data_IF_469538785149
#
_entry.id   IF_469538785149
#
_cell.length_a   1.000
_cell.length_b   1.000
_cell.length_c   1.000
_cell.angle_alpha   90.00
_cell.angle_beta   90.00
_cell.angle_gamma   90.00
#
_symmetry.space_group_name_H-M   'P 1'
#
loop_
_entity.id
_entity.type
_entity.pdbx_description
1 polymer ?
#
# COMPACT_ATOMS: atom_id res chain seq x y z
N UNK A 1 6.69 62.66 -28.17
CA UNK A 1 5.83 61.32 -27.12
C UNK A 1 6.65 60.63 -27.62
N UNK A 2 7.67 60.43 -25.75
CA UNK A 2 8.64 59.54 -25.93
C UNK A 2 8.67 58.09 -25.87
N UNK A 3 8.86 57.37 -26.46
CA UNK A 3 8.57 56.02 -26.64
C UNK A 3 9.07 55.41 -25.00
N UNK A 4 8.74 54.98 -24.31
CA UNK A 4 8.62 54.80 -22.91
C UNK A 4 9.53 53.25 -23.37
N UNK A 5 10.71 53.07 -22.80
CA UNK A 5 11.27 51.82 -23.14
C UNK A 5 10.77 50.46 -22.10
N UNK A 6 9.95 49.42 -22.68
CA UNK A 6 9.38 48.81 -22.67
C UNK A 6 10.68 47.78 -21.20
N UNK A 7 11.72 48.11 -21.61
CA UNK A 7 12.76 47.05 -20.38
C UNK A 7 12.17 48.04 -18.63
N UNK A 8 11.88 49.12 -18.93
CA UNK A 8 12.13 50.20 -17.41
C UNK A 8 10.51 50.30 -17.02
N UNK A 9 9.42 49.47 -17.57
CA UNK A 9 8.04 49.46 -17.13
C UNK A 9 7.75 49.08 -16.23
N UNK A 10 6.96 49.57 -14.90
CA UNK A 10 6.97 48.96 -13.45
C UNK A 10 8.00 48.93 -12.66
N UNK A 11 9.11 49.86 -12.78
CA UNK A 11 10.69 49.96 -12.26
C UNK A 11 10.32 51.28 -11.89
N UNK A 12 11.06 51.33 -10.38
CA UNK A 12 10.99 53.08 -9.58
C UNK A 12 11.61 52.81 -8.51
N UNK A 13 12.40 54.12 -8.12
CA UNK A 13 12.77 54.28 -6.86
C UNK A 13 11.99 54.91 -5.91
N UNK A 14 12.24 54.76 -4.77
CA UNK A 14 11.44 54.84 -3.43
C UNK A 14 12.43 56.44 -2.74
N UNK A 15 11.69 56.94 -2.10
CA UNK A 15 12.19 57.97 -1.10
C UNK A 15 14.07 57.71 -0.32
N UNK A 16 13.55 56.48 -0.05
CA UNK A 16 15.04 56.28 0.66
C UNK A 16 16.04 55.55 -0.32
N UNK A 17 16.06 56.03 -1.17
CA UNK A 17 17.28 55.43 -2.41
C UNK A 17 17.12 54.49 -3.06
N UNK A 18 16.52 53.09 -2.76
CA UNK A 18 16.55 52.40 -3.27
C UNK A 18 15.58 51.87 -4.38
N UNK A 19 15.59 50.82 -5.00
CA UNK A 19 14.52 50.63 -5.97
C UNK A 19 13.79 49.48 -6.15
N UNK A 20 12.31 49.94 -6.76
CA UNK A 20 11.29 48.52 -6.56
C UNK A 20 11.00 47.88 -7.88
N UNK A 21 9.95 47.02 -8.29
CA UNK A 21 9.67 46.49 -9.30
C UNK A 21 8.36 46.17 -9.11
N UNK A 22 7.48 46.09 -9.98
CA UNK A 22 6.30 45.43 -10.28
C UNK A 22 6.24 45.10 -11.80
N UNK A 23 5.47 43.97 -11.40
CA UNK A 23 4.87 43.25 -12.83
C UNK A 23 3.71 42.78 -12.80
N UNK A 24 2.99 42.75 -14.13
CA UNK A 24 1.67 42.07 -13.81
C UNK A 24 2.13 40.75 -15.43
N UNK A 25 2.15 39.72 -15.00
CA UNK A 25 1.91 38.56 -16.38
C UNK A 25 0.76 37.87 -16.54
N UNK A 26 0.31 37.52 -17.70
CA UNK A 26 -0.88 36.24 -18.26
C UNK A 26 -0.26 35.33 -18.37
N UNK A 27 -0.46 34.00 -17.64
CA UNK A 27 0.59 33.04 -17.82
C UNK A 27 -0.70 31.64 -18.09
N UNK A 28 -1.43 30.72 -19.01
CA UNK A 28 -1.88 30.02 -19.17
C UNK A 28 -3.71 31.30 -18.38
N UNK A 29 -3.91 31.75 -18.95
CA UNK A 29 -5.31 32.74 -18.97
C UNK A 29 -5.37 33.23 -17.19
N UNK A 30 -4.02 32.93 -16.24
CA UNK A 30 -4.59 33.38 -14.96
C UNK A 30 -2.99 34.79 -15.35
N UNK A 31 -4.08 35.82 -14.28
CA UNK A 31 -3.16 36.70 -14.15
C UNK A 31 -2.44 36.73 -12.62
N UNK A 32 -0.56 36.90 -12.60
CA UNK A 32 0.05 37.02 -12.06
C UNK A 32 0.26 38.99 -11.30
N UNK A 33 0.53 38.98 -10.57
CA UNK A 33 0.87 40.93 -10.11
C UNK A 33 2.30 40.35 -8.85
N UNK A 34 2.76 40.80 -9.15
CA UNK A 34 4.22 40.25 -7.93
C UNK A 34 4.82 42.05 -8.15
N UNK A 35 4.66 42.82 -6.55
CA UNK A 35 5.69 43.61 -6.65
C UNK A 35 6.75 43.57 -5.35
N UNK A 36 8.19 43.66 -5.30
CA UNK A 36 8.89 43.41 -4.85
C UNK A 36 10.42 44.70 -4.51
N UNK A 37 11.01 44.96 -3.69
CA UNK A 37 12.07 45.92 -3.22
C UNK A 37 13.67 44.79 -3.75
N UNK A 38 13.41 43.51 -3.22
CA UNK A 38 14.75 42.74 -3.80
C UNK A 38 14.74 41.78 -4.49
N UNK A 39 16.15 41.60 -4.61
CA UNK A 39 16.74 40.88 -5.55
C UNK A 39 15.68 38.87 -5.16
N UNK A 40 16.45 38.46 -6.09
CA UNK A 40 15.97 36.75 -5.80
C UNK A 40 17.18 35.91 -4.11
N UNK A 41 18.63 36.50 -3.97
CA UNK A 41 18.67 36.15 -2.81
C UNK A 41 17.99 37.59 -1.27
N UNK A 42 17.76 37.99 -1.48
CA UNK A 42 17.06 39.28 -0.74
C UNK A 42 17.59 40.43 -0.53
N UNK A 43 18.18 40.74 -1.42
CA UNK A 43 19.38 41.92 -1.33
C UNK A 43 18.63 42.80 -1.69
N UNK A 44 18.64 44.28 -1.08
CA UNK A 44 17.99 45.71 -1.83
C UNK A 44 18.30 46.03 -2.59
N UNK A 45 17.39 46.74 -3.91
CA UNK A 45 17.88 46.42 -4.95
C UNK A 45 18.54 48.47 -5.21
N UNK A 46 19.68 48.60 -5.27
CA UNK A 46 20.53 49.65 -5.04
C UNK A 46 20.27 51.06 -6.36
N UNK A 47 20.51 49.82 -7.54
CA UNK A 47 20.33 50.55 -9.02
C UNK A 47 19.00 50.30 -9.94
N UNK A 48 18.84 51.19 -10.83
CA UNK A 48 17.70 51.15 -11.53
C UNK A 48 17.77 49.72 -12.50
N UNK A 49 19.31 49.17 -12.99
CA UNK A 49 19.95 47.87 -13.19
C UNK A 49 19.73 47.11 -12.94
N UNK A 50 19.97 46.68 -11.56
CA UNK A 50 19.78 45.39 -10.57
C UNK A 50 18.42 45.48 -10.42
N UNK A 51 17.50 46.50 -10.58
CA UNK A 51 15.86 46.00 -10.30
C UNK A 51 15.16 45.51 -11.83
N UNK A 52 15.92 46.41 -12.93
CA UNK A 52 15.18 45.24 -13.87
C UNK A 52 15.69 43.58 -14.31
N UNK A 53 16.80 43.39 -13.68
CA UNK A 53 17.50 42.49 -13.27
C UNK A 53 16.65 41.41 -12.79
N UNK A 54 16.47 41.83 -11.67
CA UNK A 54 15.54 41.31 -10.61
C UNK A 54 14.35 41.15 -10.85
N UNK A 55 13.66 41.57 -11.64
CA UNK A 55 11.87 41.95 -12.00
C UNK A 55 12.17 40.76 -13.28
N UNK A 56 13.68 40.95 -14.06
CA UNK A 56 13.33 39.66 -15.16
C UNK A 56 13.30 38.17 -15.30
N UNK A 57 14.49 37.74 -14.29
CA UNK A 57 14.58 36.84 -12.99
C UNK A 57 13.02 36.57 -12.27
N UNK A 58 12.57 37.17 -11.18
CA UNK A 58 10.89 36.56 -11.09
C UNK A 58 9.80 36.62 -11.96
N UNK A 59 9.80 37.23 -13.04
CA UNK A 59 9.16 36.95 -14.27
C UNK A 59 9.40 35.61 -14.88
N UNK A 60 10.33 34.91 -15.08
CA UNK A 60 11.30 33.59 -15.18
C UNK A 60 10.92 32.92 -14.27
N UNK A 61 10.93 32.98 -13.23
CA UNK A 61 10.76 32.39 -12.15
C UNK A 61 9.11 32.09 -12.12
N UNK A 62 8.38 32.81 -12.04
CA UNK A 62 6.92 33.02 -11.91
C UNK A 62 6.46 32.01 -13.08
N UNK A 63 6.70 32.54 -14.04
CA UNK A 63 6.54 31.73 -15.16
C UNK A 63 6.93 30.21 -15.30
N UNK A 64 7.84 29.97 -15.00
CA UNK A 64 8.35 28.38 -14.65
C UNK A 64 7.72 27.63 -13.37
N UNK A 65 7.83 28.31 -12.39
CA UNK A 65 6.58 28.15 -11.41
C UNK A 65 5.27 27.51 -11.98
N UNK A 66 4.69 28.58 -12.57
CA UNK A 66 3.28 28.13 -13.46
C UNK A 66 3.47 26.96 -14.12
N UNK A 67 4.17 27.20 -15.31
CA UNK A 67 4.14 25.55 -16.46
C UNK A 67 4.90 24.50 -15.73
N UNK A 68 5.39 24.61 -14.42
CA UNK A 68 5.12 23.27 -13.33
C UNK A 68 4.01 22.97 -12.77
N UNK A 69 3.56 24.00 -12.35
CA UNK A 69 2.12 23.63 -12.16
C UNK A 69 0.87 23.32 -13.75
N UNK A 70 1.43 21.92 -13.69
CA UNK A 70 0.55 21.03 -14.87
C UNK A 70 -0.82 21.16 -14.04
N UNK A 71 -1.74 21.43 -15.36
CA UNK A 71 -3.01 20.64 -14.67
C UNK A 71 -3.67 19.56 -14.11
N UNK A 72 -3.49 19.32 -12.79
CA UNK A 72 -3.86 18.01 -12.32
C UNK A 72 -5.07 17.61 -13.07
N UNK A 73 -5.28 16.95 -13.65
CA UNK A 73 -6.34 15.97 -14.21
C UNK A 73 -7.34 15.22 -13.24
N UNK A 74 -8.19 15.94 -12.84
CA UNK A 74 -9.02 15.68 -11.76
C UNK A 74 -9.64 14.31 -11.93
N UNK A 75 -9.46 13.22 -10.70
CA UNK A 75 -10.18 11.70 -10.96
C UNK A 75 -10.92 11.27 -9.69
N UNK A 76 -12.18 10.73 -9.54
CA UNK A 76 -13.08 9.97 -8.95
C UNK A 76 -11.75 8.83 -7.95
N UNK A 77 -11.96 8.60 -7.31
CA UNK A 77 -11.73 7.58 -6.27
C UNK A 77 -11.77 5.66 -7.36
N UNK A 78 -13.18 5.94 -7.57
CA UNK A 78 -13.24 4.96 -8.66
C UNK A 78 -12.53 5.07 -9.54
N UNK A 79 -12.14 6.04 -10.42
CA UNK A 79 -11.32 6.03 -11.89
C UNK A 79 -10.05 5.67 -11.57
N UNK A 80 -9.53 6.06 -9.82
CA UNK A 80 -8.02 5.97 -9.70
C UNK A 80 -7.81 4.07 -9.54
N UNK A 81 -9.43 3.45 -8.74
CA UNK A 81 -9.15 2.06 -8.16
C UNK A 81 -9.33 1.21 -9.70
N UNK A 82 -9.96 1.58 -10.42
CA UNK A 82 -10.25 0.56 -11.87
C UNK A 82 -8.44 0.91 -12.61
N UNK A 83 -8.01 2.13 -12.76
CA UNK A 83 -7.06 1.92 -12.78
C UNK A 83 -6.14 1.53 -12.69
N UNK A 84 -6.18 1.48 -11.34
CA UNK A 84 -5.36 0.23 -10.53
C UNK A 84 -5.56 -1.10 -10.67
N UNK A 85 -6.89 -1.52 -11.15
CA UNK A 85 -7.14 -2.62 -11.06
C UNK A 85 -6.75 -3.27 -12.42
N UNK A 86 -6.36 -2.59 -13.92
CA UNK A 86 -6.27 -2.56 -15.38
C UNK A 86 -4.34 -2.94 -15.13
N UNK A 87 -3.82 -1.82 -14.48
CA UNK A 87 -2.22 -1.35 -14.83
C UNK A 87 -1.36 -1.86 -13.39
N UNK A 88 -1.64 -1.65 -11.78
CA UNK A 88 -0.85 -1.89 -10.90
C UNK A 88 -1.00 -3.17 -9.98
N UNK A 89 -1.99 -3.90 -10.69
CA UNK A 89 -1.88 -5.38 -9.84
C UNK A 89 -1.19 -6.46 -10.53
N UNK A 90 -0.15 -6.53 -11.81
CA UNK A 90 0.72 -6.91 -12.03
C UNK A 90 1.57 -7.58 -11.21
N UNK A 91 1.51 -8.89 -11.12
CA UNK A 91 2.28 -9.67 -10.08
C UNK A 91 2.05 -9.66 -8.66
N UNK A 92 0.96 -9.20 -8.16
CA UNK A 92 0.13 -9.49 -7.56
C UNK A 92 -0.86 -10.51 -6.79
N UNK A 93 -0.28 -11.55 -5.65
CA UNK A 93 -0.48 -12.62 -5.24
C UNK A 93 -2.59 -12.48 -5.74
N UNK A 94 -3.12 -13.88 -6.06
CA UNK A 94 -4.61 -13.91 -6.27
C UNK A 94 -5.23 -12.99 -4.90
N UNK A 95 -4.91 -13.68 -3.44
CA UNK A 95 -5.36 -13.35 -2.37
C UNK A 95 -5.32 -11.91 -1.65
N UNK A 96 -4.56 -11.16 -2.48
CA UNK A 96 -4.36 -10.15 -2.14
C UNK A 96 -5.44 -9.29 -3.05
N UNK A 97 -5.32 -9.54 -4.19
CA UNK A 97 -6.43 -8.25 -5.31
C UNK A 97 -8.04 -9.33 -4.69
N UNK A 98 -8.05 -10.45 -4.20
CA UNK A 98 -9.66 -10.83 -3.61
C UNK A 98 -9.65 -9.96 -2.83
N UNK A 99 -8.71 -10.06 -1.54
CA UNK A 99 -9.28 -8.69 -0.30
C UNK A 99 -9.38 -7.30 -1.12
N UNK A 100 -8.43 -7.21 -1.79
CA UNK A 100 -8.93 -5.68 -2.76
C UNK A 100 -10.05 -4.88 -2.89
N UNK A 101 -10.14 -6.03 -3.52
CA UNK A 101 -11.85 -6.54 -4.13
C UNK A 101 -13.09 -5.85 -3.11
N UNK A 102 -12.60 -7.65 -2.26
CA UNK A 102 -13.66 -7.35 -1.00
C UNK A 102 -13.84 -6.02 -0.61
N UNK A 103 -13.14 -5.13 -0.02
CA UNK A 103 -13.08 -4.35 0.82
C UNK A 103 -13.32 -3.11 -0.39
N UNK A 104 -13.07 -3.22 -1.67
CA UNK A 104 -13.74 -1.98 -2.59
C UNK A 104 -15.29 -2.13 -2.86
N UNK A 105 -15.69 -3.50 -2.97
CA UNK A 105 -16.97 -3.27 -3.19
C UNK A 105 -18.09 -3.46 -2.13
N UNK A 106 -17.75 -3.80 -0.98
CA UNK A 106 -18.51 -4.13 0.02
C UNK A 106 -18.59 -3.07 1.24
N UNK A 107 -17.85 -1.93 1.03
CA UNK A 107 -17.14 -1.26 1.88
C UNK A 107 -17.02 0.47 0.88
N UNK A 108 -16.08 0.59 0.42
CA UNK A 108 -15.82 1.76 -0.13
C UNK A 108 -16.34 2.11 -1.00
N UNK A 109 -16.63 1.46 -2.15
CA UNK A 109 -17.42 2.03 -3.53
C UNK A 109 -18.35 2.86 -3.26
N UNK A 110 -19.39 2.67 -2.29
CA UNK A 110 -20.24 3.02 -2.27
C UNK A 110 -20.13 4.93 -1.55
N UNK A 111 -19.75 4.85 -0.32
CA UNK A 111 -18.81 5.62 0.63
C UNK A 111 -17.79 6.91 -0.09
N UNK A 112 -17.18 6.05 -0.98
CA UNK A 112 -16.18 7.21 -1.64
C UNK A 112 -15.83 6.76 -3.07
N UNK A 113 -16.34 6.20 -3.73
CA UNK A 113 -15.91 5.79 -5.40
C UNK A 113 -16.45 6.89 -6.14
N UNK A 114 -17.57 8.06 -6.13
CA UNK A 114 -18.21 8.89 -6.66
C UNK A 114 -17.31 10.31 -6.57
N UNK A 115 -16.69 10.41 -5.21
CA UNK A 115 -15.82 11.48 -5.04
C UNK A 115 -14.66 11.73 -5.62
N UNK A 116 -14.30 12.66 -5.28
CA UNK A 116 -12.98 12.74 -6.19
C UNK A 116 -11.98 13.29 -5.30
N UNK A 117 -10.58 12.78 -5.63
CA UNK A 117 -9.52 11.92 -4.62
C UNK A 117 -8.89 12.87 -3.90
N UNK A 118 -8.85 14.22 -4.16
CA UNK A 118 -8.68 15.60 -3.76
C UNK A 118 -9.52 16.10 -2.72
N UNK A 119 -10.50 15.76 -2.47
CA UNK A 119 -11.57 16.19 -1.72
C UNK A 119 -11.56 15.39 -0.45
N UNK A 120 -10.56 14.30 -0.42
CA UNK A 120 -10.63 13.15 0.96
C UNK A 120 -9.75 13.84 1.69
N UNK A 121 -10.50 14.01 2.97
CA UNK A 121 -9.49 14.63 4.11
C UNK A 121 -8.56 13.52 4.93
N UNK A 122 -7.66 14.20 6.06
CA UNK A 122 -6.79 13.00 6.86
C UNK A 122 -8.03 12.89 7.61
N UNK A 123 -8.54 13.72 8.53
CA UNK A 123 -10.12 13.53 9.64
C UNK A 123 -11.05 12.69 8.94
N UNK A 124 -11.83 12.58 7.72
CA UNK A 124 -12.17 12.29 7.13
C UNK A 124 -11.87 10.63 7.24
N UNK A 125 -10.58 9.89 6.64
CA UNK A 125 -10.33 8.98 6.57
C UNK A 125 -10.15 8.03 8.14
N UNK A 126 -9.46 8.84 8.86
CA UNK A 126 -9.51 8.40 10.43
C UNK A 126 -10.71 8.44 11.14
N UNK A 127 -11.51 9.50 10.82
CA UNK A 127 -13.16 9.05 11.23
C UNK A 127 -13.74 7.85 11.18
N UNK A 128 -13.84 7.40 9.58
CA UNK A 128 -13.85 6.26 9.10
C UNK A 128 -13.48 4.84 9.83
N UNK A 129 -12.04 5.14 9.72
CA UNK A 129 -11.18 3.86 10.28
C UNK A 129 -11.58 3.91 11.93
N UNK A 130 -11.86 4.60 12.90
CA UNK A 130 -12.65 4.83 13.98
C UNK A 130 -13.75 3.96 13.81
N UNK A 131 -15.16 4.68 13.28
CA UNK A 131 -16.18 4.45 13.45
C UNK A 131 -16.36 2.98 12.96
N UNK A 132 -15.49 1.87 12.15
CA UNK A 132 -15.19 0.71 11.56
C UNK A 132 -14.79 0.11 13.32
N UNK A 133 -14.03 0.50 13.39
CA UNK A 133 -13.15 0.14 14.60
C UNK A 133 -14.49 0.21 16.42
N UNK A 134 -14.40 1.24 16.59
CA UNK A 134 -14.92 1.40 17.81
C UNK A 134 -16.65 1.09 17.76
N UNK A 135 -16.86 1.24 17.01
CA UNK A 135 -18.65 1.72 16.49
C UNK A 135 -18.78 0.05 16.23
N UNK A 136 -18.55 -0.40 14.75
CA UNK A 136 -18.59 -1.38 14.33
C UNK A 136 -17.93 -2.52 14.99
N UNK A 137 -17.45 -2.42 15.49
CA UNK A 137 -17.05 -3.80 16.24
C UNK A 137 -15.90 -4.30 15.28
N UNK A 138 -15.12 -3.90 14.35
CA UNK A 138 -14.20 -4.56 13.71
C UNK A 138 -12.90 -5.02 14.17
N UNK A 139 -12.20 -6.15 14.17
CA UNK A 139 -11.31 -5.87 14.54
C UNK A 139 -9.52 -5.27 13.80
N UNK A 140 -9.06 -4.91 15.13
CA UNK A 140 -8.16 -4.14 14.74
C UNK A 140 -7.19 -4.25 13.64
N UNK A 141 -6.41 -5.33 12.90
CA UNK A 141 -6.11 -5.99 11.76
C UNK A 141 -6.63 -5.91 10.57
N UNK A 142 -8.18 -6.07 10.66
CA UNK A 142 -9.04 -6.13 9.74
C UNK A 142 -9.29 -4.50 9.26
N UNK A 143 -9.39 -3.39 10.30
CA UNK A 143 -9.51 -1.90 10.03
C UNK A 143 -8.85 -1.73 9.60
N UNK A 144 -7.31 -1.57 9.90
CA UNK A 144 -5.88 -1.67 9.09
C UNK A 144 -5.79 -2.50 7.74
N UNK A 145 -6.80 -3.18 7.45
CA UNK A 145 -6.76 -3.54 6.23
C UNK A 145 -7.10 -2.36 5.14
N UNK A 146 -8.24 -1.44 5.53
CA UNK A 146 -9.18 0.05 4.90
C UNK A 146 -7.94 1.12 4.80
N UNK A 147 -7.23 1.24 5.91
CA UNK A 147 -6.08 2.15 5.82
C UNK A 147 -5.08 1.76 4.73
N UNK A 148 -5.18 0.79 4.54
CA UNK A 148 -3.96 0.13 3.41
C UNK A 148 -4.78 0.45 2.09
N UNK A 149 -5.99 0.00 2.07
CA UNK A 149 -6.39 0.45 0.86
C UNK A 149 -6.15 2.00 0.50
N UNK A 150 -6.56 3.20 1.48
CA UNK A 150 -6.14 4.42 1.30
C UNK A 150 -5.25 4.90 0.64
N UNK A 151 -3.91 4.01 1.24
CA UNK A 151 -2.25 4.55 1.11
C UNK A 151 -2.62 4.13 -0.51
N UNK A 152 -2.69 2.81 -1.13
CA UNK A 152 -3.11 2.26 -1.96
C UNK A 152 -3.71 3.56 -3.05
N UNK A 153 -4.84 3.33 -2.83
CA UNK A 153 -5.47 4.48 -3.80
C UNK A 153 -4.47 6.17 -3.79
N UNK A 154 -4.03 6.62 -2.50
CA UNK A 154 -3.50 8.00 -2.68
C UNK A 154 -2.10 7.91 -3.54
N UNK A 155 -1.46 6.40 -3.20
CA UNK A 155 -0.08 6.63 -4.13
C UNK A 155 -0.36 6.30 -5.47
N UNK A 156 -1.30 5.44 -6.14
CA UNK A 156 -1.73 5.52 -7.49
C UNK A 156 -2.13 6.94 -7.63
N UNK A 157 -2.78 7.79 -7.33
CA UNK A 157 -3.56 8.93 -7.53
C UNK A 157 -2.25 9.84 -7.96
N UNK A 158 -1.45 9.96 -7.06
CA UNK A 158 0.16 10.34 -6.61
C UNK A 158 0.92 9.90 -7.87
N UNK A 159 1.48 8.57 -7.64
CA UNK A 159 1.99 8.47 -9.34
C UNK A 159 1.50 8.19 -10.59
N UNK A 160 0.54 8.72 -10.48
CA UNK A 160 -0.63 9.03 -11.97
C UNK A 160 -0.49 10.53 -11.95
N UNK A 161 0.09 11.61 -10.81
CA UNK A 161 -0.20 12.81 -11.21
C UNK A 161 -1.81 13.46 -11.39
N UNK A 162 -2.76 12.75 -10.65
CA UNK A 162 -4.15 13.17 -10.25
C UNK A 162 -4.45 13.46 -8.55
N UNK A 163 -2.92 13.53 -7.64
CA UNK A 163 -2.86 14.19 -6.54
C UNK A 163 -1.17 15.10 -6.59
N UNK A 164 -2.17 16.17 -6.09
CA UNK A 164 -0.49 17.09 -5.96
C UNK A 164 0.46 16.66 -4.60
N UNK A 165 1.53 17.29 -4.83
CA UNK A 165 2.37 16.40 -3.82
C UNK A 165 2.48 17.34 -2.25
N UNK A 166 2.05 18.20 -2.19
CA UNK A 166 1.44 19.02 -0.40
C UNK A 166 0.72 17.93 -0.05
N UNK A 167 -0.98 17.92 -0.83
CA UNK A 167 -1.66 16.49 -0.33
C UNK A 167 -1.17 15.24 -0.16
N UNK A 168 -0.73 14.69 -1.54
CA UNK A 168 -0.19 13.69 -0.95
C UNK A 168 0.36 13.02 0.54
N UNK A 169 1.61 14.20 0.22
CA UNK A 169 2.45 14.70 1.73
C UNK A 169 1.85 14.34 3.00
N UNK A 170 0.46 15.38 2.95
CA UNK A 170 -0.08 15.54 4.42
C UNK A 170 -1.12 14.17 4.22
N UNK A 171 -1.39 13.24 3.80
CA UNK A 171 -2.26 11.95 3.73
C UNK A 171 -1.71 11.17 4.18
N UNK A 172 -0.17 11.04 3.58
CA UNK A 172 0.38 9.86 3.76
C UNK A 172 1.86 9.40 4.25
N UNK A 173 2.50 11.19 4.25
CA UNK A 173 4.18 11.04 4.56
C UNK A 173 3.77 11.46 6.46
N UNK A 174 3.49 13.20 6.06
CA UNK A 174 3.74 14.31 7.40
C UNK A 174 3.13 12.95 8.50
N UNK A 175 4.52 12.84 9.56
CA UNK A 175 4.27 12.03 10.90
C UNK A 175 2.93 12.39 11.66
N UNK A 176 2.55 13.56 11.58
CA UNK A 176 1.47 14.46 12.55
C UNK A 176 -0.03 14.51 11.86
N UNK A 177 0.16 14.57 10.56
CA UNK A 177 -0.98 14.76 9.66
C UNK A 177 -1.25 13.45 8.79
N UNK A 178 -0.58 12.59 8.93
CA UNK A 178 -1.17 11.36 7.86
C UNK A 178 -2.22 10.63 8.38
N UNK A 179 -3.05 9.75 7.64
CA UNK A 179 -4.24 8.89 7.57
C UNK A 179 -3.20 8.09 8.62
N UNK A 180 -4.04 7.39 9.64
CA UNK A 180 -3.30 6.74 10.72
C UNK A 180 -4.76 5.69 11.44
N UNK A 181 -4.41 4.30 12.00
CA UNK A 181 -5.16 3.45 13.07
C UNK A 181 -5.58 4.46 14.23
N UNK A 182 -7.03 3.97 14.18
CA UNK A 182 -7.56 4.67 15.66
C UNK A 182 -6.49 4.06 16.68
N UNK A 183 -6.23 4.26 17.86
CA UNK A 183 -5.47 3.44 19.26
C UNK A 183 -6.14 2.57 19.04
N UNK A 184 -5.45 1.54 19.66
CA UNK A 184 -6.19 0.58 20.16
C UNK A 184 -6.43 0.44 21.09
N UNK A 185 -7.94 -0.34 21.66
CA UNK A 185 -8.40 -0.55 22.70
C UNK A 185 -7.62 -1.64 23.51
N UNK A 186 -7.66 -1.07 24.93
CA UNK A 186 -7.03 -1.91 25.70
C UNK A 186 -7.44 -3.12 26.39
N UNK A 187 -8.93 -3.22 25.82
CA UNK A 187 -8.99 -4.92 26.08
C UNK A 187 -9.02 -5.51 24.62
N UNK A 188 -8.71 -4.82 23.41
CA UNK A 188 -8.08 -5.78 22.77
C UNK A 188 -6.64 -6.75 23.06
N UNK A 189 -6.32 -7.85 22.82
CA UNK A 189 -5.52 -8.89 23.26
C UNK A 189 -5.56 -9.25 21.65
N UNK A 190 -3.80 -9.04 21.71
CA UNK A 190 -2.86 -9.28 20.24
C UNK A 190 -2.02 -10.61 20.35
N UNK A 191 -1.82 -11.04 21.42
CA UNK A 191 -1.14 -11.80 21.87
C UNK A 191 -0.97 -12.76 21.27
N UNK A 192 -0.11 -13.86 20.79
CA UNK A 192 -0.12 -14.95 20.08
C UNK A 192 0.51 -15.82 21.48
N UNK A 193 -0.89 -16.41 21.68
CA UNK A 193 -0.98 -17.86 22.62
C UNK A 193 -1.00 -18.93 21.92
N UNK A 194 0.38 -19.81 22.75
CA UNK A 194 0.19 -21.48 22.17
C UNK A 194 0.10 -22.23 23.36
N UNK A 195 -0.55 -23.09 22.23
CA UNK A 195 -0.72 -24.54 22.97
C UNK A 195 -0.03 -25.13 24.24
N UNK A 196 -0.40 -25.42 25.15
CA UNK A 196 0.51 -26.21 26.24
C UNK A 196 0.38 -27.67 25.96
N UNK A 197 1.27 -28.70 26.83
CA UNK A 197 1.23 -29.78 26.44
C UNK A 197 0.04 -30.72 26.45
N UNK A 198 -0.92 -30.29 27.71
CA UNK A 198 -1.77 -31.07 27.44
C UNK A 198 -3.32 -31.03 26.66
N UNK A 199 -3.28 -29.24 26.51
CA UNK A 199 -4.14 -28.86 25.31
C UNK A 199 -4.03 -29.61 24.10
N UNK A 200 -1.87 -29.52 23.58
CA UNK A 200 -1.68 -30.34 22.37
C UNK A 200 -2.02 -32.13 22.33
N UNK A 201 -2.15 -32.39 23.82
CA UNK A 201 -2.66 -33.92 23.34
C UNK A 201 -4.19 -34.50 23.51
N UNK A 202 -4.61 -33.20 23.63
CA UNK A 202 -6.14 -33.37 23.22
C UNK A 202 -6.35 -33.50 21.93
N UNK A 203 -5.68 -32.21 21.08
CA UNK A 203 -5.37 -32.23 20.01
C UNK A 203 -4.95 -33.36 19.15
N UNK A 204 -3.87 -34.17 19.64
CA UNK A 204 -3.40 -35.20 19.14
C UNK A 204 -4.73 -36.42 18.87
N UNK A 205 -5.11 -36.26 20.26
CA UNK A 205 -6.03 -37.70 20.32
C UNK A 205 -7.65 -37.25 19.28
N UNK A 206 -8.01 -35.64 18.99
CA UNK A 206 -9.14 -35.46 18.15
C UNK A 206 -8.87 -35.57 16.46
N UNK A 207 -7.42 -35.48 16.31
CA UNK A 207 -7.17 -35.78 14.79
C UNK A 207 -6.33 -36.95 14.18
N UNK A 208 -6.06 -37.84 15.40
CA UNK A 208 -6.25 -39.20 15.24
C UNK A 208 -7.17 -39.88 14.07
N UNK A 209 -6.51 -40.66 13.25
CA UNK A 209 -7.42 -41.46 12.20
C UNK A 209 -8.57 -40.69 11.24
N UNK A 210 -8.34 -39.12 11.51
CA UNK A 210 -8.66 -38.14 10.56
C UNK A 210 -8.39 -37.87 8.85
N UNK A 211 -8.96 -37.20 7.69
CA UNK A 211 -8.41 -37.08 7.26
C UNK A 211 -7.83 -36.07 6.99
N UNK A 212 -7.61 -35.50 8.26
CA UNK A 212 -6.85 -34.04 8.17
C UNK A 212 -5.61 -34.15 9.59
N UNK A 213 -5.37 -35.71 9.75
CA UNK A 213 -4.59 -35.96 10.78
C UNK A 213 -3.00 -35.58 10.17
N UNK A 214 -2.44 -35.46 8.75
CA UNK A 214 -1.46 -35.72 8.37
C UNK A 214 -0.96 -34.17 7.91
N UNK A 215 -2.36 -33.67 7.86
CA UNK A 215 -2.02 -31.94 7.63
C UNK A 215 -1.66 -31.52 9.02
N UNK A 216 -2.57 -31.91 10.27
CA UNK A 216 -2.36 -31.05 11.16
C UNK A 216 -0.72 -31.74 12.45
N UNK A 217 -0.45 -33.21 11.80
CA UNK A 217 0.63 -33.72 12.30
C UNK A 217 1.83 -32.74 12.10
N UNK A 218 1.86 -32.44 10.14
CA UNK A 218 2.84 -31.57 9.66
C UNK A 218 2.83 -30.14 10.32
N UNK A 219 2.14 -29.57 10.73
CA UNK A 219 1.98 -28.15 11.23
C UNK A 219 2.79 -28.40 12.62
N UNK A 220 2.34 -29.31 13.48
CA UNK A 220 2.51 -29.28 14.54
C UNK A 220 3.96 -29.51 15.03
N UNK A 221 4.28 -31.11 13.97
CA UNK A 221 6.07 -31.24 13.82
C UNK A 221 6.96 -30.85 13.53
N UNK A 222 6.40 -29.90 12.39
CA UNK A 222 6.84 -29.50 11.24
C UNK A 222 7.22 -27.80 11.12
N UNK A 223 6.35 -27.28 11.82
CA UNK A 223 6.08 -25.31 11.65
C UNK A 223 5.45 -25.50 9.97
N UNK A 224 4.73 -25.97 9.39
CA UNK A 224 4.08 -26.15 8.00
C UNK A 224 2.59 -24.96 7.94
N UNK A 225 2.57 -24.41 7.06
CA UNK A 225 1.33 -23.30 7.01
C UNK A 225 0.72 -24.45 6.44
N UNK A 226 -0.74 -24.22 6.63
CA UNK A 226 -1.60 -25.19 6.66
C UNK A 226 -1.67 -25.29 5.23
N UNK A 227 -1.68 -24.32 4.07
CA UNK A 227 -1.92 -24.12 2.83
C UNK A 227 -0.10 -25.47 1.80
N UNK A 228 0.59 -24.95 3.05
CA UNK A 228 2.23 -26.28 2.77
C UNK A 228 1.33 -27.41 3.07
N UNK A 229 0.85 -27.96 4.06
CA UNK A 229 0.57 -29.02 4.56
C UNK A 229 0.08 -29.70 3.36
N UNK A 230 -1.04 -29.11 2.54
CA UNK A 230 -2.14 -29.52 1.77
C UNK A 230 -1.47 -29.84 0.56
N UNK A 231 -0.25 -29.21 0.28
CA UNK A 231 0.49 -28.83 -1.05
C UNK A 231 1.74 -29.72 -1.28
N UNK A 232 1.95 -30.30 0.01
CA UNK A 232 2.58 -31.65 -0.18
C UNK A 232 2.54 -32.12 -0.92
N UNK A 233 3.49 -32.95 -1.86
CA UNK A 233 3.21 -34.12 -2.28
C UNK A 233 4.19 -35.58 -1.94
N UNK A 234 4.15 -37.13 -2.41
CA UNK A 234 4.98 -37.73 -2.15
C UNK A 234 6.29 -37.77 -2.76
N UNK A 235 6.41 -37.43 -3.95
CA UNK A 235 7.70 -37.26 -4.77
C UNK A 235 8.40 -36.01 -4.05
N UNK A 236 8.04 -35.02 -3.00
CA UNK A 236 8.90 -34.09 -2.15
C UNK A 236 9.12 -35.03 -0.37
N UNK A 237 8.98 -35.81 -0.39
CA UNK A 237 9.05 -36.85 0.82
C UNK A 237 10.10 -38.19 0.71
N UNK A 238 11.54 -37.66 1.16
CA UNK A 238 12.31 -38.28 1.08
C UNK A 238 12.30 -39.23 2.61
N UNK A 239 11.95 -40.38 2.61
CA UNK A 239 12.43 -41.05 4.08
C UNK A 239 13.51 -41.58 4.31
N UNK A 240 14.07 -41.97 3.73
CA UNK A 240 15.72 -42.30 3.22
C UNK A 240 16.78 -40.91 3.98
N UNK A 241 16.47 -40.13 3.82
CA UNK A 241 17.07 -38.93 4.24
C UNK A 241 16.53 -38.56 5.62
N UNK A 242 15.15 -38.31 5.48
CA UNK A 242 14.27 -38.01 6.69
C UNK A 242 13.85 -36.86 6.53
N UNK A 243 13.67 -36.24 5.13
CA UNK A 243 13.27 -34.56 4.81
C UNK A 243 11.92 -34.54 4.03
N UNK A 244 11.64 -33.28 4.48
CA UNK A 244 10.11 -32.89 3.30
C UNK A 244 10.83 -31.83 2.61
N UNK A 245 10.63 -31.83 1.10
CA UNK A 245 10.36 -30.71 0.52
C UNK A 245 9.66 -29.58 0.22
N UNK A 246 9.21 -28.69 0.60
CA UNK A 246 8.63 -27.26 0.62
C UNK A 246 8.74 -26.96 -0.49
N UNK A 247 8.04 -26.67 -2.08
CA UNK A 247 8.15 -25.66 -2.62
C UNK A 247 6.61 -25.28 -3.76
N UNK A 248 5.57 -25.55 -2.95
CA UNK A 248 4.35 -25.81 -3.46
C UNK A 248 3.50 -25.32 -2.05
N UNK A 249 2.12 -25.01 -2.39
CA UNK A 249 0.91 -24.28 -1.37
C UNK A 249 -0.55 -24.58 -2.36
N UNK A 250 -1.47 -25.24 -1.68
CA UNK A 250 -2.57 -25.52 -2.43
C UNK A 250 -3.32 -24.26 -2.21
N UNK A 251 -4.23 -23.87 -2.89
CA UNK A 251 -5.00 -22.37 -2.78
C UNK A 251 -6.37 -22.34 -3.44
N UNK A 252 -7.50 -22.43 -3.06
CA UNK A 252 -8.62 -22.16 -3.58
C UNK A 252 -8.61 -20.76 -4.16
N UNK A 253 -8.64 -20.73 -5.47
CA UNK A 253 -9.25 -19.88 -6.63
C UNK A 253 -10.29 -19.92 -7.39
N UNK A 254 -11.21 -19.36 -7.37
CA UNK A 254 -12.41 -18.86 -7.86
C UNK A 254 -12.88 -20.62 -7.99
N UNK A 255 -13.62 -20.76 -7.01
CA UNK A 255 -13.83 -22.60 -7.06
C UNK A 255 -12.92 -23.93 -7.00
N UNK A 256 -12.00 -23.64 -7.82
CA UNK A 256 -10.87 -24.59 -8.11
C UNK A 256 -9.64 -24.34 -6.99
N UNK A 257 -9.51 -25.96 -7.09
CA UNK A 257 -7.88 -26.19 -6.55
C UNK A 257 -6.79 -25.71 -7.12
N UNK A 258 -5.46 -25.25 -7.00
CA UNK A 258 -4.51 -24.95 -7.68
C UNK A 258 -3.37 -25.05 -6.74
N UNK A 259 -2.42 -25.56 -7.13
CA UNK A 259 -1.00 -26.04 -6.67
C UNK A 259 -0.02 -24.56 -7.54
N UNK A 260 0.39 -23.94 -6.44
CA UNK A 260 1.07 -22.59 -6.63
C UNK A 260 2.45 -22.32 -6.09
N UNK A 261 3.42 -21.99 -6.49
CA UNK A 261 4.84 -21.88 -5.80
C UNK A 261 4.37 -20.97 -4.43
N UNK A 262 5.40 -21.03 -3.49
CA UNK A 262 5.53 -19.88 -2.40
C UNK A 262 5.61 -18.54 -3.26
N UNK A 263 5.02 -17.71 -2.36
CA UNK A 263 5.09 -15.97 -2.43
C UNK A 263 6.51 -15.57 -2.65
N UNK A 264 7.29 -16.41 -1.88
CA UNK A 264 9.05 -15.70 -2.65
C UNK A 264 9.82 -16.89 -2.47
N UNK A 265 10.77 -16.89 -3.08
CA UNK A 265 12.52 -17.86 -3.33
C UNK A 265 12.35 -18.19 -2.23
N UNK A 266 12.78 -17.63 -1.03
CA UNK A 266 13.04 -18.25 0.29
C UNK A 266 12.22 -18.97 1.14
N UNK A 267 10.95 -19.07 0.80
CA UNK A 267 10.04 -19.82 1.55
C UNK A 267 9.93 -21.22 0.43
N UNK A 268 10.90 -21.86 -0.20
CA UNK A 268 11.25 -22.94 -1.23
C UNK A 268 12.07 -23.13 0.18
N UNK A 269 12.15 -24.73 1.05
CA UNK A 269 12.70 -25.25 1.95
C UNK A 269 12.71 -26.72 2.34
N UNK A 270 13.96 -27.54 2.62
CA UNK A 270 13.87 -28.78 3.11
C UNK A 270 13.67 -28.56 4.98
N UNK A 271 12.56 -29.30 4.94
CA UNK A 271 12.59 -29.83 6.38
C UNK A 271 13.30 -31.12 7.10
N UNK A 272 13.73 -31.12 8.12
CA UNK A 272 14.01 -32.91 8.35
C UNK A 272 12.68 -32.76 9.42
N UNK A 273 12.38 -34.50 8.83
CA UNK A 273 11.83 -35.33 10.10
C UNK A 273 11.96 -35.68 11.11
N UNK A 274 11.42 -34.92 12.32
CA UNK A 274 11.55 -36.53 13.40
C UNK A 274 11.83 -37.49 13.67
N UNK A 275 12.28 -38.59 14.67
CA UNK A 275 11.48 -39.59 14.43
C UNK A 275 10.12 -40.37 14.27
N UNK A 276 9.33 -39.34 15.13
CA UNK A 276 7.92 -40.09 14.82
C UNK A 276 7.03 -39.95 13.59
N UNK A 277 7.66 -38.53 12.83
CA UNK A 277 6.84 -38.30 11.48
C UNK A 277 7.90 -39.28 10.64
N UNK A 278 8.80 -39.61 10.61
CA UNK A 278 9.43 -40.75 10.02
C UNK A 278 8.82 -41.86 9.98
N UNK A 279 8.48 -42.07 10.89
CA UNK A 279 7.64 -43.52 11.17
C UNK A 279 6.25 -43.05 11.12
N UNK A 280 5.72 -42.03 11.21
CA UNK A 280 4.20 -41.96 10.67
C UNK A 280 3.97 -42.05 8.69
N UNK A 281 5.34 -40.95 8.24
CA UNK A 281 5.06 -41.29 7.17
C UNK A 281 5.62 -42.53 6.31
N UNK A 282 6.08 -43.63 7.30
CA UNK A 282 6.45 -45.09 6.79
C UNK A 282 5.39 -45.95 6.75
N UNK A 283 4.38 -46.10 8.00
CA UNK A 283 3.12 -46.11 7.77
C UNK A 283 2.19 -45.56 7.05
N UNK A 284 1.86 -44.70 6.85
CA UNK A 284 1.09 -44.01 5.81
C UNK A 284 1.48 -44.58 4.67
N UNK A 285 2.60 -44.59 4.03
CA UNK A 285 3.10 -44.63 2.69
C UNK A 285 2.30 -46.48 2.95
N UNK A 286 3.18 -47.28 2.95
CA UNK A 286 2.82 -48.74 3.72
C UNK A 286 1.14 -49.01 3.25
N UNK A 287 0.33 -48.29 4.16
CA UNK A 287 -0.91 -48.12 4.21
C UNK A 287 -1.69 -47.94 2.62
N UNK A 288 -1.42 -46.34 2.10
CA UNK A 288 -1.69 -45.26 0.73
C UNK A 288 -1.38 -47.10 -0.25
N UNK A 289 -0.35 -47.71 -0.21
CA UNK A 289 -0.08 -48.89 -1.16
C UNK A 289 -0.78 -50.26 -1.32
N UNK A 290 -1.21 -50.60 0.17
CA UNK A 290 -1.88 -51.72 0.39
C UNK A 290 -3.58 -51.63 -0.38
N UNK A 291 -3.92 -50.29 0.22
CA UNK A 291 -4.63 -49.95 -0.81
C UNK A 291 -5.05 -49.63 -2.25
N UNK A 292 -3.73 -49.24 -2.76
CA UNK A 292 -3.94 -49.25 -3.91
C UNK A 292 -3.25 -50.46 -5.14
N UNK A 293 -3.34 -50.90 -4.16
CA UNK A 293 -3.01 -53.00 -4.74
C UNK A 293 -4.24 -53.72 -4.52
N UNK A 294 -4.94 -52.84 -3.91
CA UNK A 294 -6.76 -53.88 -3.93
C UNK A 294 -7.61 -52.72 -4.76
N UNK A 295 -7.13 -51.99 -5.67
CA UNK A 295 -8.43 -51.68 -6.08
C UNK A 295 -8.38 -52.19 -7.72
N UNK A 296 -9.42 -52.81 -7.93
CA UNK A 296 -9.14 -53.75 -9.48
C UNK A 296 -9.21 -52.63 -10.47
#
# INVERSE_FOLDING_TARGET
MSKRNKAEAGVYQKQNGFWEYRFVMVVNGCQIAKKKGTDEFGNKLKTKKEAIKAREVAMIAARTERLRKKTISRRTVKEVFEEYCKFGRTGKAYQTIKKQNSLWKNHLSELFGNRFVDEISVAEVNDYLAQLYYIDGYAYKYTESFLKMFYLIFGQAYSRNYLDVDTYNKLCVNKDTKIKMPKLKSEDDTDIVAFNRDELTLLDDYFLGKSTETAYLLGRYCGLRINECFGLKWANVDLKNGTILIDRQMQYQDGLIKLVAPKTHNAKRTIYLNKFMKKYFKSLKKEIWTRRGTLP
#
